data_IF_964637726194
#
_entry.id   IF_964637726194
#
_cell.length_a   1.000
_cell.length_b   1.000
_cell.length_c   1.000
_cell.angle_alpha   90.00
_cell.angle_beta   90.00
_cell.angle_gamma   90.00
#
_symmetry.space_group_name_H-M   'P 1'
#
loop_
_entity.id
_entity.type
_entity.pdbx_description
1 polymer ?
#
# COMPACT_ATOMS: atom_id res chain seq x y z
N UNK A 1 -31.60 61.56 48.39
CA UNK A 1 -30.93 62.03 49.70
C UNK A 1 -31.53 59.89 49.85
N UNK A 2 -31.06 59.53 51.00
CA UNK A 2 -30.91 57.99 50.66
C UNK A 2 -32.03 57.30 51.63
N UNK A 3 -32.19 55.81 51.10
CA UNK A 3 -32.57 54.90 52.65
C UNK A 3 -32.37 53.23 51.59
N UNK A 4 -31.15 52.55 51.66
CA UNK A 4 -30.68 52.44 53.28
C UNK A 4 -31.98 51.25 53.46
N UNK A 5 -31.75 49.90 53.88
CA UNK A 5 -30.46 48.72 53.71
C UNK A 5 -31.33 47.84 54.64
N UNK A 6 -30.80 46.63 54.33
CA UNK A 6 -30.37 45.47 55.02
C UNK A 6 -30.82 43.60 54.71
N UNK A 7 -29.47 42.84 54.33
CA UNK A 7 -29.20 42.05 55.50
C UNK A 7 -30.03 40.76 55.70
N UNK A 8 -29.76 39.57 55.92
CA UNK A 8 -29.25 38.47 55.36
C UNK A 8 -29.16 37.31 55.89
N UNK A 9 -28.79 35.97 55.51
CA UNK A 9 -28.45 35.12 56.09
C UNK A 9 -29.12 33.70 56.01
N UNK A 10 -28.77 32.59 55.11
CA UNK A 10 -28.88 31.21 55.18
C UNK A 10 -29.86 30.67 56.76
N UNK A 11 -29.94 29.12 55.83
CA UNK A 11 -30.08 27.87 56.21
C UNK A 11 -30.72 27.18 55.10
N UNK A 12 -30.15 25.63 55.21
CA UNK A 12 -30.81 24.66 54.53
C UNK A 12 -32.30 23.96 55.14
N UNK A 13 -32.99 23.12 54.61
CA UNK A 13 -33.06 21.77 55.06
C UNK A 13 -33.85 21.13 54.07
N UNK A 14 -33.31 19.90 53.95
CA UNK A 14 -34.12 18.53 52.51
C UNK A 14 -35.25 18.32 52.93
N UNK A 15 -35.68 17.52 51.91
CA UNK A 15 -36.66 16.86 52.05
C UNK A 15 -36.82 16.05 50.64
N UNK A 16 -36.58 14.31 50.41
CA UNK A 16 -37.26 13.81 49.01
C UNK A 16 -36.59 13.86 48.40
N UNK A 17 -35.76 12.99 47.28
CA UNK A 17 -35.79 11.49 47.06
C UNK A 17 -36.24 11.01 45.34
N UNK A 18 -35.66 11.19 44.65
CA UNK A 18 -35.93 10.58 43.31
C UNK A 18 -34.45 9.31 42.92
N UNK A 19 -34.43 8.46 43.42
CA UNK A 19 -33.71 7.24 42.90
C UNK A 19 -33.73 7.60 41.32
N UNK A 20 -32.63 7.61 40.60
CA UNK A 20 -32.70 6.96 39.27
C UNK A 20 -30.96 6.42 39.22
N UNK A 21 -30.34 5.19 39.60
CA UNK A 21 -29.16 4.22 39.18
C UNK A 21 -28.64 4.30 37.87
N UNK A 22 -27.84 4.52 38.04
CA UNK A 22 -26.60 4.62 36.92
C UNK A 22 -25.15 4.69 37.58
N UNK A 23 -24.39 3.52 36.75
CA UNK A 23 -22.94 3.18 37.90
C UNK A 23 -21.99 4.76 37.46
N UNK A 24 -21.41 4.95 38.62
CA UNK A 24 -20.04 5.94 38.32
C UNK A 24 -18.78 5.48 37.72
N UNK A 25 -18.92 5.96 36.55
CA UNK A 25 -17.25 5.25 36.20
C UNK A 25 -16.70 6.97 35.98
N UNK A 26 -15.53 6.94 36.62
CA UNK A 26 -14.48 7.71 36.54
C UNK A 26 -14.02 8.55 35.05
N UNK A 27 -14.49 9.61 34.35
CA UNK A 27 -14.06 10.09 32.98
C UNK A 27 -12.23 10.13 33.20
N UNK A 28 -11.78 9.19 33.07
CA UNK A 28 -10.21 9.50 32.99
C UNK A 28 -10.38 10.67 32.23
N UNK A 29 -9.66 11.88 32.33
CA UNK A 29 -9.66 12.61 30.64
C UNK A 29 -8.37 12.51 29.85
N UNK A 30 -9.02 11.92 28.37
CA UNK A 30 -8.16 11.59 27.00
C UNK A 30 -6.95 12.80 27.17
N UNK A 31 -5.81 12.36 27.57
CA UNK A 31 -4.74 13.02 27.17
C UNK A 31 -5.04 13.51 25.99
N UNK A 32 -3.91 15.16 26.27
CA UNK A 32 -3.52 15.60 24.60
C UNK A 32 -2.93 14.74 24.05
N UNK A 33 -3.45 13.56 23.36
CA UNK A 33 -2.81 13.13 21.97
C UNK A 33 -3.31 13.83 21.08
N UNK A 34 -2.79 14.12 19.88
CA UNK A 34 -2.84 15.06 18.77
C UNK A 34 -3.16 14.41 17.61
N UNK A 35 -3.67 13.21 18.36
CA UNK A 35 -4.34 11.95 16.71
C UNK A 35 -6.06 12.06 16.79
N UNK A 36 -6.77 11.63 15.53
CA UNK A 36 -7.70 10.86 15.40
C UNK A 36 -8.67 12.02 15.36
N UNK A 37 -8.66 13.43 14.51
CA UNK A 37 -9.76 14.29 14.36
C UNK A 37 -9.67 14.72 12.68
N UNK A 38 -8.66 14.95 11.85
CA UNK A 38 -8.36 15.46 10.45
C UNK A 38 -7.82 14.82 9.93
N UNK A 39 -8.05 13.57 9.52
CA UNK A 39 -7.73 12.64 8.66
C UNK A 39 -7.78 13.10 6.69
N UNK A 40 -6.99 13.74 6.21
CA UNK A 40 -7.32 14.48 5.22
C UNK A 40 -7.12 13.65 4.03
N UNK A 41 -6.79 12.42 4.85
CA UNK A 41 -6.37 10.85 3.82
C UNK A 41 -6.29 10.04 4.79
N UNK A 42 -6.90 9.10 5.31
CA UNK A 42 -7.25 7.60 6.23
C UNK A 42 -6.35 6.72 5.83
N UNK A 43 -5.00 7.11 5.55
CA UNK A 43 -4.16 5.78 4.95
C UNK A 43 -3.16 6.57 6.28
N UNK A 44 -3.04 5.28 6.69
CA UNK A 44 -1.57 5.01 7.62
C UNK A 44 -0.64 4.59 6.77
N UNK A 45 0.29 4.86 6.55
CA UNK A 45 1.77 4.54 5.92
C UNK A 45 1.53 3.01 5.55
N UNK A 46 0.63 2.89 4.25
CA UNK A 46 0.70 0.98 3.94
C UNK A 46 1.18 1.31 2.64
N UNK A 47 2.41 0.81 2.53
CA UNK A 47 2.89 -0.04 1.47
C UNK A 47 2.38 -1.21 1.13
N UNK A 48 1.89 -1.33 -0.40
CA UNK A 48 1.57 -2.66 -1.10
C UNK A 48 2.17 -3.51 -0.69
N UNK A 49 3.34 -3.45 -0.35
CA UNK A 49 4.83 -4.57 -0.44
C UNK A 49 4.97 -4.70 1.46
N UNK A 50 4.50 -4.31 1.96
CA UNK A 50 5.39 -4.19 3.36
C UNK A 50 4.33 -5.86 4.14
N UNK A 51 5.76 -6.52 4.04
CA UNK A 51 5.25 -7.68 4.81
C UNK A 51 5.21 -8.03 6.00
N UNK A 52 4.87 -6.76 6.66
CA UNK A 52 3.93 -6.86 8.04
C UNK A 52 3.29 -5.63 8.25
N UNK A 53 1.42 -6.07 8.43
CA UNK A 53 0.73 -4.80 8.42
C UNK A 53 1.13 -4.71 9.64
N UNK A 54 1.49 -3.66 10.40
CA UNK A 54 1.43 -3.58 11.97
C UNK A 54 0.41 -2.27 12.23
N UNK A 55 -1.03 -3.00 11.41
CA UNK A 55 -2.12 -1.87 12.50
C UNK A 55 -1.99 -1.91 13.46
N UNK A 56 -2.57 -1.86 14.72
CA UNK A 56 -2.79 -1.99 16.12
C UNK A 56 -4.27 -2.65 16.15
N UNK A 57 -4.77 -4.03 15.68
CA UNK A 57 -5.85 -4.51 15.30
C UNK A 57 -6.76 -4.27 16.66
N UNK A 58 -7.42 -3.77 16.88
CA UNK A 58 -8.32 -4.08 17.99
C UNK A 58 -8.75 -5.47 17.75
N UNK A 59 -8.53 -6.10 19.19
CA UNK A 59 -9.12 -8.12 18.66
C UNK A 59 -10.40 -8.11 17.88
N UNK A 60 -10.79 -7.75 17.65
CA UNK A 60 -12.26 -8.02 16.63
C UNK A 60 -12.06 -7.80 14.71
N UNK A 61 -11.21 -7.78 14.37
CA UNK A 61 -10.93 -7.77 12.69
C UNK A 61 -10.08 -9.24 12.13
N UNK A 62 -9.39 -10.27 13.10
CA UNK A 62 -8.97 -11.35 13.00
C UNK A 62 -9.50 -12.74 12.44
N UNK A 63 -11.24 -12.63 12.56
CA UNK A 63 -11.95 -13.95 13.00
C UNK A 63 -12.81 -13.86 11.54
N UNK A 64 -12.14 -13.82 10.42
CA UNK A 64 -12.48 -14.44 8.61
C UNK A 64 -10.66 -14.75 8.26
N UNK A 65 -10.28 -15.67 8.62
CA UNK A 65 -9.56 -16.17 8.15
C UNK A 65 -10.15 -17.29 7.21
N UNK A 66 -9.24 -17.39 5.99
CA UNK A 66 -10.38 -18.23 5.02
C UNK A 66 -10.00 -19.33 5.58
N UNK A 67 -11.06 -20.39 5.94
CA UNK A 67 -10.99 -21.97 6.35
C UNK A 67 -10.30 -22.89 5.71
N UNK A 68 -9.31 -22.40 4.28
CA UNK A 68 -8.16 -23.36 3.74
C UNK A 68 -6.81 -23.05 4.15
N UNK A 69 -6.81 -22.09 5.05
CA UNK A 69 -5.04 -21.88 5.00
C UNK A 69 -4.43 -22.62 5.61
N UNK A 70 -4.70 -23.80 6.38
CA UNK A 70 -4.06 -24.82 6.78
C UNK A 70 -3.38 -25.67 5.44
N UNK A 71 -4.75 -26.21 4.84
CA UNK A 71 -4.46 -26.67 3.70
C UNK A 71 -3.38 -25.61 2.11
N UNK A 72 -3.92 -24.75 2.25
CA UNK A 72 -2.19 -24.01 1.46
C UNK A 72 -1.24 -23.89 1.85
N UNK A 73 -0.86 -24.05 3.27
CA UNK A 73 0.21 -23.66 3.88
C UNK A 73 1.14 -25.45 3.93
N UNK A 74 0.04 -26.41 4.34
CA UNK A 74 0.45 -27.80 3.60
C UNK A 74 0.70 -27.80 1.91
N UNK A 75 0.22 -27.26 0.94
CA UNK A 75 0.23 -27.21 -0.09
C UNK A 75 1.97 -26.61 -0.75
N UNK A 76 1.68 -25.75 0.08
CA UNK A 76 3.17 -24.46 -0.26
C UNK A 76 4.10 -25.09 0.26
N UNK A 77 3.96 -25.56 1.55
CA UNK A 77 5.13 -26.43 2.43
C UNK A 77 5.87 -28.04 1.55
N UNK A 78 4.69 -28.75 0.97
CA UNK A 78 4.99 -29.96 0.01
C UNK A 78 5.55 -29.54 -1.18
N UNK A 79 5.03 -28.36 -1.86
CA UNK A 79 5.58 -27.90 -3.17
C UNK A 79 6.93 -27.41 -2.58
N UNK A 80 7.78 -27.16 -1.72
CA UNK A 80 8.74 -26.78 -1.22
C UNK A 80 9.97 -27.82 -1.36
N UNK A 81 9.15 -29.16 -0.19
CA UNK A 81 9.80 -30.23 -0.29
C UNK A 81 10.13 -30.81 -1.58
N UNK A 82 8.60 -30.44 -2.52
CA UNK A 82 9.20 -31.77 -3.65
C UNK A 82 8.45 -33.23 -3.41
N UNK A 83 7.37 -33.06 -2.64
CA UNK A 83 6.56 -33.90 -2.27
C UNK A 83 5.43 -34.04 -3.09
N UNK A 84 5.93 -35.07 -4.13
CA UNK A 84 4.57 -34.86 -5.29
C UNK A 84 3.49 -35.65 -4.74
N UNK A 85 3.44 -36.55 -3.95
CA UNK A 85 2.49 -37.48 -3.81
C UNK A 85 1.60 -36.97 -2.89
N UNK A 86 2.59 -36.15 -1.88
CA UNK A 86 1.21 -35.46 -0.47
C UNK A 86 0.28 -34.48 -0.94
N UNK A 87 1.32 -33.85 -2.40
CA UNK A 87 0.87 -32.49 -3.10
C UNK A 87 -0.60 -33.34 -4.04
N UNK A 88 -0.52 -34.65 -4.42
CA UNK A 88 -1.69 -35.44 -5.61
C UNK A 88 -2.93 -35.69 -4.17
N UNK A 89 -2.71 -35.60 -3.37
CA UNK A 89 -3.57 -36.55 -2.12
C UNK A 89 -4.33 -35.07 -2.17
N UNK A 90 -3.54 -33.97 -1.57
CA UNK A 90 -4.17 -33.07 -0.94
C UNK A 90 -5.05 -32.59 -1.90
N UNK A 91 -4.82 -32.48 -3.17
CA UNK A 91 -5.23 -31.59 -4.58
C UNK A 91 -6.67 -32.38 -4.69
N UNK A 92 -6.50 -33.84 -4.56
CA UNK A 92 -7.53 -35.04 -4.39
C UNK A 92 -8.45 -34.60 -3.44
N UNK A 93 -7.93 -34.21 -2.32
CA UNK A 93 -8.87 -33.69 -0.99
C UNK A 93 -9.65 -32.55 -1.56
N UNK A 94 -9.54 -31.82 -2.54
CA UNK A 94 -10.48 -30.61 -3.10
C UNK A 94 -9.46 -28.96 -2.88
N UNK A 95 -8.30 -29.60 -2.64
CA UNK A 95 -7.43 -28.28 -2.15
C UNK A 95 -7.52 -27.23 -3.37
N UNK A 96 -7.80 -25.91 -3.36
CA UNK A 96 -7.24 -25.70 -4.50
C UNK A 96 -6.30 -24.96 -5.23
N UNK A 97 -5.55 -25.60 -6.48
CA UNK A 97 -4.18 -25.85 -6.91
C UNK A 97 -3.33 -24.14 -6.87
N UNK A 98 -4.72 -23.15 -6.94
CA UNK A 98 -3.86 -21.58 -6.87
C UNK A 98 -4.08 -20.92 -5.65
N UNK A 99 -4.18 -21.59 -4.69
CA UNK A 99 -4.18 -20.98 -3.50
C UNK A 99 -3.00 -20.22 -3.31
N UNK A 100 -2.76 -18.96 -2.98
CA UNK A 100 -2.17 -18.12 -2.59
C UNK A 100 -1.50 -18.00 -0.56
N UNK A 101 -0.10 -17.54 -0.42
CA UNK A 101 0.47 -17.07 0.66
C UNK A 101 -0.03 -15.62 0.77
N UNK A 102 0.38 -15.28 2.17
CA UNK A 102 0.56 -13.98 2.53
C UNK A 102 1.51 -13.05 1.00
N UNK A 103 2.41 -13.36 0.35
CA UNK A 103 3.11 -12.67 -0.41
C UNK A 103 2.65 -13.02 -1.96
N UNK A 104 0.96 -13.89 -1.88
CA UNK A 104 0.65 -13.79 -3.40
C UNK A 104 1.60 -14.86 -3.79
N UNK A 105 1.99 -16.03 -3.06
CA UNK A 105 2.55 -17.17 -3.46
C UNK A 105 2.01 -18.18 -3.86
N UNK A 106 1.70 -18.86 -4.80
CA UNK A 106 1.26 -20.34 -5.27
C UNK A 106 2.11 -21.37 -5.05
N UNK A 107 1.69 -22.69 -4.82
CA UNK A 107 2.31 -23.82 -5.08
C UNK A 107 3.22 -23.88 -6.28
N UNK A 108 3.02 -23.48 -7.34
CA UNK A 108 3.72 -23.12 -9.17
C UNK A 108 4.73 -22.13 -8.63
N UNK A 109 4.87 -21.35 -7.73
CA UNK A 109 5.84 -20.35 -7.52
C UNK A 109 7.15 -20.92 -6.53
N UNK A 110 6.69 -21.75 -5.36
CA UNK A 110 7.59 -22.18 -4.90
C UNK A 110 8.43 -23.48 -5.46
N UNK A 111 7.39 -24.35 -6.23
CA UNK A 111 8.35 -25.68 -7.12
C UNK A 111 9.20 -25.06 -7.94
N UNK A 112 8.68 -23.96 -8.59
CA UNK A 112 9.54 -23.16 -9.33
C UNK A 112 11.21 -22.58 -9.02
N UNK A 113 10.98 -22.09 -7.58
CA UNK A 113 12.13 -21.48 -6.98
C UNK A 113 13.05 -22.85 -6.36
N UNK A 114 12.13 -23.89 -5.89
CA UNK A 114 13.26 -24.83 -5.74
C UNK A 114 13.62 -25.96 -6.76
N UNK A 115 13.04 -25.94 -7.96
CA UNK A 115 13.25 -26.56 -9.31
C UNK A 115 12.76 -27.77 -9.33
N UNK A 116 11.44 -27.73 -8.48
CA UNK A 116 10.97 -29.75 -8.55
C UNK A 116 10.07 -29.88 -9.99
N UNK A 117 10.95 -30.34 -10.97
CA UNK A 117 10.37 -30.47 -11.97
C UNK A 117 9.24 -31.20 -12.06
N UNK A 118 9.17 -32.35 -11.28
CA UNK A 118 7.73 -33.05 -11.03
C UNK A 118 6.40 -32.74 -10.63
N UNK A 119 7.00 -31.67 -9.55
CA UNK A 119 5.79 -31.34 -8.80
C UNK A 119 5.49 -29.70 -9.87
N UNK A 120 6.01 -29.02 -10.24
CA UNK A 120 5.39 -28.43 -11.52
C UNK A 120 4.54 -29.16 -12.30
N UNK A 121 5.54 -30.24 -12.89
CA UNK A 121 4.22 -31.05 -13.99
C UNK A 121 2.84 -31.19 -13.25
N UNK A 122 2.99 -31.85 -12.31
CA UNK A 122 1.87 -32.31 -11.58
C UNK A 122 0.80 -30.68 -11.63
N UNK A 123 1.14 -29.85 -10.78
CA UNK A 123 0.20 -28.87 -10.37
C UNK A 123 -0.10 -27.96 -12.07
N UNK A 124 0.72 -28.43 -13.10
CA UNK A 124 0.29 -27.96 -14.43
C UNK A 124 -0.68 -28.87 -14.84
N UNK A 125 -0.98 -30.07 -14.59
CA UNK A 125 -2.06 -31.18 -14.97
C UNK A 125 -2.93 -30.64 -14.51
N UNK A 126 -3.13 -30.07 -13.04
CA UNK A 126 -4.25 -29.40 -12.22
C UNK A 126 -4.96 -28.57 -13.12
N UNK A 127 -4.32 -27.36 -13.71
CA UNK A 127 -4.73 -26.36 -14.18
C UNK A 127 -3.88 -25.39 -13.16
N UNK A 128 -2.89 -25.25 -12.34
CA UNK A 128 -2.20 -24.01 -12.20
C UNK A 128 -2.33 -22.90 -13.24
N UNK A 129 -2.69 -21.67 -12.24
CA UNK A 129 -2.18 -20.60 -13.11
C UNK A 129 -1.09 -20.15 -13.44
N UNK A 130 -0.80 -20.23 -14.82
CA UNK A 130 0.85 -20.06 -15.23
C UNK A 130 1.55 -18.45 -15.24
N UNK A 131 0.19 -17.85 -15.04
CA UNK A 131 0.26 -16.39 -15.47
C UNK A 131 0.26 -15.37 -14.03
N UNK A 132 -0.31 -15.94 -13.32
CA UNK A 132 -0.45 -15.98 -12.03
C UNK A 132 0.95 -14.97 -11.32
N UNK A 133 1.25 -13.78 -10.41
CA UNK A 133 2.10 -13.09 -10.26
C UNK A 133 1.75 -12.95 -8.47
N UNK A 134 2.95 -13.26 -7.94
CA UNK A 134 3.07 -12.54 -6.56
C UNK A 134 2.99 -11.05 -6.44
N UNK A 135 3.33 -10.95 -5.28
CA UNK A 135 3.34 -9.30 -4.46
C UNK A 135 4.05 -8.66 -5.49
N UNK A 136 5.01 -9.18 -5.97
CA UNK A 136 6.46 -8.46 -6.54
C UNK A 136 6.26 -8.25 -7.83
N UNK A 137 5.47 -9.03 -8.68
CA UNK A 137 5.18 -9.11 -9.77
C UNK A 137 5.84 -9.95 -10.82
N UNK A 138 6.30 -10.92 -10.03
CA UNK A 138 6.88 -12.10 -10.25
C UNK A 138 6.10 -13.49 -10.80
N UNK A 139 6.56 -14.39 -11.61
CA UNK A 139 5.84 -15.08 -12.07
C UNK A 139 6.72 -16.78 -12.17
N UNK A 140 5.97 -17.75 -11.79
CA UNK A 140 7.00 -19.10 -11.51
C UNK A 140 8.02 -19.67 -12.85
N UNK A 141 7.90 -18.90 -13.92
CA UNK A 141 8.62 -18.84 -14.78
C UNK A 141 9.92 -17.92 -14.41
N UNK A 142 9.63 -16.53 -14.05
CA UNK A 142 10.44 -15.59 -13.68
C UNK A 142 11.59 -16.06 -12.53
N UNK A 143 10.70 -16.78 -11.80
CA UNK A 143 11.52 -17.10 -10.15
C UNK A 143 12.22 -18.58 -11.01
N UNK A 144 11.77 -19.54 -11.27
CA UNK A 144 12.79 -20.64 -12.21
C UNK A 144 13.93 -20.10 -12.84
N UNK A 145 13.87 -18.91 -13.28
CA UNK A 145 14.77 -18.14 -14.39
C UNK A 145 15.85 -17.43 -13.14
N UNK A 146 15.28 -16.98 -12.54
CA UNK A 146 16.28 -16.35 -11.42
C UNK A 146 17.18 -17.05 -10.44
N UNK A 147 16.37 -17.99 -9.77
CA UNK A 147 17.16 -19.44 -9.08
C UNK A 147 17.98 -20.12 -9.72
N UNK A 148 18.28 -20.29 -11.30
CA UNK A 148 18.57 -21.06 -12.15
C UNK A 148 17.94 -22.53 -12.05
N UNK A 149 16.63 -22.99 -12.26
CA UNK A 149 16.41 -23.85 -12.32
C UNK A 149 15.68 -24.24 -13.53
N UNK A 150 17.11 -24.25 -14.81
CA UNK A 150 16.65 -24.05 -16.16
C UNK A 150 15.79 -25.26 -16.67
N UNK A 151 15.52 -26.29 -16.32
CA UNK A 151 14.78 -27.13 -16.31
C UNK A 151 13.17 -27.00 -16.26
N UNK A 152 12.77 -26.72 -14.94
CA UNK A 152 11.61 -25.60 -15.12
C UNK A 152 11.01 -24.74 -15.24
N UNK A 153 12.09 -23.93 -15.98
CA UNK A 153 12.18 -22.79 -16.54
C UNK A 153 11.78 -22.83 -18.03
N UNK A 154 12.10 -23.91 -18.52
CA UNK A 154 12.04 -25.11 -20.02
C UNK A 154 10.39 -25.54 -19.93
N UNK A 155 10.51 -26.28 -19.03
CA UNK A 155 8.98 -26.89 -19.13
C UNK A 155 7.76 -25.49 -18.97
N UNK A 156 7.85 -25.00 -18.13
CA UNK A 156 6.76 -23.82 -17.70
C UNK A 156 6.70 -22.71 -19.09
N UNK A 157 7.89 -22.11 -19.69
CA UNK A 157 7.99 -21.49 -21.86
C UNK A 157 6.82 -22.43 -22.08
N UNK A 158 7.17 -24.09 -22.38
CA UNK A 158 6.94 -24.88 -23.22
C UNK A 158 5.26 -25.15 -22.99
N UNK A 159 5.14 -24.69 -21.99
CA UNK A 159 3.15 -25.03 -21.79
C UNK A 159 3.03 -23.38 -21.78
N UNK A 160 3.82 -22.14 -22.59
CA UNK A 160 3.54 -20.87 -22.91
C UNK A 160 3.38 -19.80 -21.38
N UNK A 161 4.31 -20.30 -20.27
CA UNK A 161 4.27 -19.09 -19.58
C UNK A 161 5.05 -18.15 -20.04
N UNK A 162 4.19 -16.71 -19.93
CA UNK A 162 5.36 -15.41 -20.09
C UNK A 162 6.17 -14.80 -18.68
N UNK A 163 6.74 -14.64 -19.18
CA UNK A 163 8.40 -13.58 -18.00
C UNK A 163 7.27 -12.69 -18.34
N UNK A 164 7.17 -11.93 -17.07
CA UNK A 164 7.48 -10.34 -17.14
C UNK A 164 9.06 -9.94 -17.58
N UNK A 165 8.58 -9.11 -18.29
CA UNK A 165 10.09 -8.01 -18.93
C UNK A 165 9.68 -6.93 -18.15
N UNK A 166 10.13 -7.53 -16.78
CA UNK A 166 10.39 -5.70 -15.84
C UNK A 166 11.77 -5.99 -15.69
N UNK A 167 12.25 -4.64 -15.98
CA UNK A 167 13.38 -3.96 -15.92
C UNK A 167 13.98 -3.81 -14.77
N UNK A 168 14.93 -4.33 -13.70
CA UNK A 168 14.90 -3.53 -12.25
C UNK A 168 15.66 -2.10 -13.12
N UNK A 169 15.27 -1.00 -11.84
CA UNK A 169 16.04 -0.18 -11.53
C UNK A 169 17.15 0.00 -11.17
N UNK A 170 17.90 0.98 -11.04
CA UNK A 170 19.14 1.24 -10.54
C UNK A 170 19.04 1.15 -8.98
N UNK A 171 17.68 1.49 -8.27
CA UNK A 171 17.51 1.61 -7.03
C UNK A 171 16.87 -0.08 -6.61
N UNK A 172 16.72 -0.94 -7.58
CA UNK A 172 16.05 -2.26 -7.23
C UNK A 172 17.36 -2.91 -6.33
N UNK A 173 16.59 -3.17 -5.18
CA UNK A 173 17.48 -4.43 -4.12
C UNK A 173 16.95 -5.75 -4.31
N UNK A 174 18.37 -6.65 -3.97
CA UNK A 174 18.40 -7.82 -4.31
C UNK A 174 17.67 -8.93 -3.17
N UNK A 175 17.32 -8.08 -2.05
CA UNK A 175 16.65 -8.84 -0.56
C UNK A 175 15.42 -8.04 -0.34
N UNK A 176 14.02 -9.37 -0.11
CA UNK A 176 12.85 -8.49 -0.21
C UNK A 176 12.66 -7.90 0.98
N UNK A 177 13.49 -7.80 2.21
CA UNK A 177 13.57 -7.30 3.50
C UNK A 177 14.03 -5.83 3.26
N UNK A 178 14.59 -5.87 2.68
CA UNK A 178 15.02 -4.79 2.26
C UNK A 178 14.53 -3.51 1.46
N UNK A 179 13.13 -3.99 0.90
CA UNK A 179 12.18 -3.49 0.25
C UNK A 179 12.02 -1.77 0.66
N UNK A 180 11.38 -0.70 0.52
CA UNK A 180 10.92 0.02 1.33
C UNK A 180 9.27 0.06 1.80
N UNK A 181 8.80 0.33 2.98
CA UNK A 181 7.39 0.59 3.10
C UNK A 181 7.18 1.53 2.23
N UNK A 182 7.31 2.15 2.08
CA UNK A 182 7.03 3.34 0.55
C UNK A 182 6.65 2.78 -0.50
N UNK A 183 7.37 1.23 -0.83
CA UNK A 183 7.34 0.99 -2.27
C UNK A 183 5.57 0.55 -2.88
N UNK A 184 4.97 0.78 -3.76
CA UNK A 184 3.89 0.55 -4.45
C UNK A 184 3.94 -0.44 -5.45
N UNK A 185 3.05 -1.41 -5.36
CA UNK A 185 2.44 -2.70 -6.70
C UNK A 185 2.77 -1.93 -7.82
N UNK A 186 3.38 -2.01 -9.07
CA UNK A 186 3.10 -0.63 -10.14
C UNK A 186 1.82 -1.26 -10.91
N UNK A 187 1.45 -2.58 -11.05
CA UNK A 187 -0.20 -3.23 -11.49
C UNK A 187 -0.96 -2.49 -10.66
N UNK A 188 -1.22 -2.31 -9.33
CA UNK A 188 -2.13 -1.65 -8.86
C UNK A 188 -2.37 0.11 -9.37
N UNK A 189 -1.63 0.70 -10.06
CA UNK A 189 -1.53 1.80 -10.56
C UNK A 189 -2.08 1.94 -11.83
N UNK A 190 -3.30 2.44 -11.99
CA UNK A 190 -3.51 2.78 -13.67
C UNK A 190 -3.84 4.12 -14.11
N UNK A 191 -2.53 4.37 -14.63
CA UNK A 191 -2.45 5.87 -15.26
C UNK A 191 -3.17 5.61 -16.16
N UNK A 192 -4.19 6.77 -16.69
CA UNK A 192 -4.62 7.86 -17.79
C UNK A 192 -3.59 8.24 -18.57
N UNK A 193 -3.45 7.96 -19.53
CA UNK A 193 -2.88 8.28 -21.22
C UNK A 193 -3.68 9.33 -21.63
N UNK A 194 -3.96 10.09 -20.61
CA UNK A 194 -5.18 11.22 -21.48
C UNK A 194 -4.21 12.59 -22.19
N UNK A 195 -3.45 12.67 -21.54
CA UNK A 195 -2.39 13.63 -22.56
C UNK A 195 -0.78 13.65 -22.56
N UNK A 196 -0.16 14.19 -23.53
CA UNK A 196 0.91 13.80 -24.15
C UNK A 196 1.93 14.03 -22.52
N UNK A 197 3.22 12.96 -22.82
CA UNK A 197 3.77 12.91 -21.90
C UNK A 197 5.08 14.37 -21.69
N UNK A 198 4.67 15.68 -20.70
CA UNK A 198 5.47 16.16 -20.63
C UNK A 198 6.19 15.37 -19.55
N UNK A 199 7.46 15.64 -20.16
CA UNK A 199 9.09 15.35 -19.16
C UNK A 199 8.66 16.07 -17.30
N UNK A 200 8.90 14.89 -16.43
CA UNK A 200 8.43 15.50 -15.36
C UNK A 200 7.20 16.32 -14.82
N UNK A 201 6.36 15.83 -15.15
CA UNK A 201 4.62 16.20 -15.28
C UNK A 201 4.24 15.34 -14.13
N UNK A 202 2.98 15.45 -12.79
CA UNK A 202 2.30 14.44 -12.53
C UNK A 202 1.25 14.38 -13.72
N UNK A 203 0.87 13.02 -13.74
CA UNK A 203 -0.51 12.56 -13.93
C UNK A 203 -1.21 12.26 -13.23
N UNK A 204 -2.41 12.15 -14.10
CA UNK A 204 -3.75 11.53 -12.90
C UNK A 204 -3.85 9.89 -12.92
N UNK A 205 -3.72 9.38 -11.83
CA UNK A 205 -3.80 7.62 -11.84
C UNK A 205 -5.07 7.25 -10.90
N UNK A 206 -5.23 6.29 -11.42
CA UNK A 206 -6.06 5.61 -9.88
C UNK A 206 -5.21 4.40 -9.20
N UNK A 207 -5.15 4.48 -7.70
CA UNK A 207 -4.63 4.21 -7.09
C UNK A 207 -5.89 2.72 -6.37
N UNK A 208 -5.73 1.47 -6.32
CA UNK A 208 -7.21 0.91 -5.36
C UNK A 208 -8.05 1.72 -5.73
N UNK A 209 -8.59 2.05 -6.54
CA UNK A 209 -9.76 3.40 -6.62
C UNK A 209 -9.73 4.47 -7.07
N UNK A 210 -9.08 4.62 -5.64
CA UNK A 210 -8.63 6.63 -5.56
C UNK A 210 -7.85 6.96 -6.48
N UNK A 211 -8.15 8.56 -6.54
CA UNK A 211 -7.23 9.38 -7.64
C UNK A 211 -6.01 9.75 -6.54
N UNK A 212 -5.01 9.34 -7.37
CA UNK A 212 -3.82 9.67 -7.05
C UNK A 212 -3.14 10.84 -8.21
N UNK A 213 -1.87 11.27 -7.93
CA UNK A 213 -0.75 12.08 -8.80
C UNK A 213 0.15 11.37 -8.72
N UNK A 214 0.59 11.33 -9.88
CA UNK A 214 1.95 10.22 -10.43
C UNK A 214 2.23 10.73 -11.46
N UNK A 215 4.08 11.23 -10.42
CA UNK A 215 5.67 11.61 -11.55
C UNK A 215 6.12 10.48 -12.13
N UNK A 216 6.01 10.24 -13.05
CA UNK A 216 6.87 8.81 -13.63
C UNK A 216 8.03 9.36 -14.58
N UNK A 217 8.89 9.04 -13.91
CA UNK A 217 10.37 9.29 -14.69
C UNK A 217 10.54 8.10 -15.91
N UNK A 218 11.05 8.87 -17.28
CA UNK A 218 11.00 8.42 -18.68
C UNK A 218 11.73 7.35 -18.67
N UNK A 219 11.98 6.53 -19.36
CA UNK A 219 12.60 4.96 -19.76
C UNK A 219 14.19 5.58 -20.06
N UNK A 220 14.05 6.54 -20.83
CA UNK A 220 15.89 7.21 -21.25
C UNK A 220 16.43 7.74 -19.78
N UNK A 221 15.95 8.36 -18.97
CA UNK A 221 16.62 9.13 -17.96
C UNK A 221 17.15 8.05 -16.83
N UNK A 222 16.72 7.04 -16.94
CA UNK A 222 17.74 5.87 -16.00
C UNK A 222 19.44 5.56 -16.45
N UNK A 223 19.84 5.95 -16.97
CA UNK A 223 21.12 5.88 -17.18
C UNK A 223 21.99 6.79 -16.86
N UNK A 224 21.31 8.28 -16.48
CA UNK A 224 22.03 9.43 -16.00
C UNK A 224 21.81 9.64 -14.41
N UNK A 225 22.98 9.69 -13.66
CA UNK A 225 23.29 9.76 -12.31
C UNK A 225 22.48 10.79 -12.21
N UNK A 226 22.57 11.75 -11.90
CA UNK A 226 22.04 13.03 -11.58
C UNK A 226 20.89 13.04 -11.25
N UNK A 227 20.08 12.67 -12.74
CA UNK A 227 18.71 12.75 -12.31
C UNK A 227 18.28 11.22 -11.26
N UNK A 228 18.80 10.65 -11.73
CA UNK A 228 18.54 9.44 -10.32
C UNK A 228 18.87 10.31 -9.39
N UNK A 229 20.06 10.61 -8.72
CA UNK A 229 20.37 11.65 -7.80
C UNK A 229 18.92 12.58 -6.64
N UNK A 230 18.81 13.20 -8.30
CA UNK A 230 17.33 14.33 -7.82
C UNK A 230 16.15 13.42 -7.88
N UNK A 231 15.59 12.31 -8.08
CA UNK A 231 14.80 11.89 -8.14
C UNK A 231 15.24 11.08 -6.42
N UNK A 232 16.17 10.53 -5.95
CA UNK A 232 16.39 10.15 -4.86
C UNK A 232 16.10 11.17 -3.50
N UNK A 233 17.13 12.59 -3.59
CA UNK A 233 16.60 13.30 -2.97
C UNK A 233 14.76 14.06 -2.99
N UNK A 234 14.12 14.07 -4.31
CA UNK A 234 13.28 14.78 -3.68
C UNK A 234 11.88 13.16 -3.29
N UNK A 235 12.22 12.00 -3.25
CA UNK A 235 11.92 10.91 -2.61
C UNK A 235 12.42 10.90 -1.28
N UNK A 236 13.04 11.71 -0.87
CA UNK A 236 13.64 11.49 0.52
C UNK A 236 13.04 12.39 1.26
N UNK A 237 12.91 13.10 0.64
CA UNK A 237 11.87 15.28 0.86
C UNK A 237 10.65 14.52 1.18
N UNK A 238 10.02 13.84 0.38
CA UNK A 238 9.08 13.72 0.68
C UNK A 238 8.38 12.20 1.60
N UNK A 239 9.03 11.43 1.80
CA UNK A 239 9.42 10.50 3.10
C UNK A 239 9.54 11.08 4.51
N UNK A 240 10.13 12.01 4.34
CA UNK A 240 10.77 12.99 5.92
C UNK A 240 9.13 13.74 6.06
N UNK A 241 8.81 15.08 4.98
CA UNK A 241 8.11 15.52 5.13
C UNK A 241 6.32 15.60 5.81
N UNK A 242 6.22 15.96 6.82
CA UNK A 242 4.63 15.23 7.36
C UNK A 242 4.01 16.70 7.72
N UNK A 243 3.26 17.43 7.36
CA UNK A 243 2.70 19.06 7.67
C UNK A 243 1.59 18.91 6.77
N UNK A 244 0.45 19.40 7.73
CA UNK A 244 -0.80 19.51 7.26
C UNK A 244 -1.51 20.50 5.46
N UNK A 245 -0.56 21.42 5.50
CA UNK A 245 -0.22 22.09 4.43
C UNK A 245 0.42 21.52 2.89
N UNK A 246 1.15 20.37 3.26
CA UNK A 246 1.87 19.85 2.51
C UNK A 246 1.32 18.89 1.80
N UNK A 247 1.22 18.64 0.29
CA UNK A 247 0.70 17.40 -0.14
C UNK A 247 1.15 16.28 0.40
N UNK A 248 0.24 15.22 0.52
CA UNK A 248 0.56 14.02 1.50
C UNK A 248 1.55 12.69 0.25
N UNK A 249 2.57 12.86 0.52
CA UNK A 249 2.96 10.88 0.02
C UNK A 249 2.45 10.27 0.25
N UNK A 250 2.03 9.41 -0.72
CA UNK A 250 1.44 7.90 -0.90
C UNK A 250 2.27 7.21 -0.86
N UNK A 251 3.06 7.32 -2.01
CA UNK A 251 4.66 5.51 -1.94
C UNK A 251 5.28 6.16 -3.41
N UNK A 252 5.80 5.66 -4.01
CA UNK A 252 6.93 4.84 -4.64
C UNK A 252 6.56 3.94 -5.07
N UNK A 253 7.25 3.63 -6.74
CA UNK A 253 7.69 2.46 -7.02
C UNK A 253 9.16 3.06 -7.43
N UNK A 254 10.29 2.32 -6.81
CA UNK A 254 11.49 2.15 -7.01
C UNK A 254 12.12 1.43 -7.33
N UNK A 255 11.13 -0.18 -7.57
CA UNK A 255 12.21 -1.44 -8.04
C UNK A 255 11.97 -2.04 -9.23
N UNK A 256 10.65 -1.56 -9.51
CA UNK A 256 10.68 -1.72 -11.35
C UNK A 256 10.44 -0.43 -12.27
N UNK A 257 10.81 -0.66 -13.15
CA UNK A 257 10.78 0.36 -14.45
C UNK A 257 9.39 0.44 -14.93
N UNK A 258 8.80 2.09 -15.25
CA UNK A 258 9.48 3.06 -14.65
C UNK A 258 9.29 3.33 -13.06
N UNK A 259 10.22 4.25 -13.06
CA UNK A 259 10.31 4.81 -11.12
C UNK A 259 9.35 5.94 -11.24
N UNK A 260 8.44 6.07 -9.98
CA UNK A 260 7.06 6.75 -9.84
C UNK A 260 7.53 7.16 -8.49
N UNK A 261 7.03 8.62 -8.88
CA UNK A 261 6.27 9.25 -7.16
C UNK A 261 4.68 9.18 -7.34
N UNK A 262 4.38 8.91 -6.11
CA UNK A 262 2.99 8.83 -5.93
C UNK A 262 2.32 9.30 -5.07
N UNK A 263 1.50 11.19 -5.29
CA UNK A 263 1.22 11.89 -4.37
C UNK A 263 -0.78 12.10 -3.80
N UNK A 264 -0.74 12.45 -3.00
CA UNK A 264 -2.27 13.07 -3.35
C UNK A 264 -2.33 13.58 -4.52
N UNK A 265 -3.97 13.11 -5.03
CA UNK A 265 -4.35 14.48 -6.21
C UNK A 265 -5.61 15.34 -6.07
N UNK A 266 -4.88 16.78 -6.31
CA UNK A 266 -5.49 18.12 -6.02
C UNK A 266 -6.52 18.11 -7.50
N UNK A 267 -7.60 18.14 -6.82
CA UNK A 267 -9.18 18.13 -8.42
C UNK A 267 -8.55 19.58 -8.55
N UNK A 268 -8.83 20.55 -7.66
CA UNK A 268 -8.55 22.22 -8.15
C UNK A 268 -7.43 22.58 -8.94
N UNK A 269 -6.23 21.64 -9.04
CA UNK A 269 -5.31 21.98 -9.89
C UNK A 269 -4.19 22.65 -9.72
N UNK A 270 -2.82 23.02 -10.01
CA UNK A 270 -2.15 24.07 -9.55
C UNK A 270 -2.29 25.33 -9.32
N UNK A 271 -1.69 26.19 -8.63
CA UNK A 271 -1.84 27.87 -8.39
C UNK A 271 -1.81 28.35 -9.69
N UNK A 272 -0.59 27.89 -10.83
CA UNK A 272 -0.42 28.58 -12.06
C UNK A 272 -1.62 28.52 -12.87
N UNK A 273 -2.25 27.50 -13.20
CA UNK A 273 -3.92 26.92 -13.99
C UNK A 273 -4.69 28.00 -13.31
N UNK A 274 -4.64 27.99 -11.86
CA UNK A 274 -5.51 28.37 -11.15
C UNK A 274 -5.98 29.88 -11.28
N UNK A 275 -4.64 31.06 -11.57
CA UNK A 275 -4.50 31.92 -11.68
C UNK A 275 -4.62 32.22 -13.18
N UNK A 276 -4.89 31.35 -13.89
CA UNK A 276 -4.77 31.78 -15.50
C UNK A 276 -5.91 31.62 -15.49
N UNK A 277 -6.61 30.81 -14.66
CA UNK A 277 -8.48 30.73 -15.39
C UNK A 277 -9.13 31.86 -14.62
N UNK A 278 -8.93 32.27 -13.10
CA UNK A 278 -9.66 33.28 -12.76
C UNK A 278 -9.05 34.68 -12.22
N UNK A 279 -7.46 34.69 -12.85
CA UNK A 279 -7.26 35.95 -12.90
C UNK A 279 -6.60 37.15 -11.78
N UNK A 280 -6.72 37.85 -11.57
CA UNK A 280 -5.73 38.36 -10.49
C UNK A 280 -6.54 38.02 -8.96
N UNK A 281 -6.18 37.42 -8.18
CA UNK A 281 -6.71 37.35 -6.70
C UNK A 281 -7.03 38.74 -6.07
N UNK A 282 -8.29 38.64 -4.87
CA UNK A 282 -8.19 39.29 -3.76
C UNK A 282 -7.37 39.76 -2.82
N UNK A 283 -6.47 40.55 -2.45
CA UNK A 283 -5.72 40.53 -1.21
C UNK A 283 -6.24 39.55 -0.27
N UNK A 284 -7.63 39.68 0.52
CA UNK A 284 -7.46 38.99 1.18
C UNK A 284 -7.44 36.99 1.10
N UNK A 285 -7.20 36.55 -0.40
CA UNK A 285 -7.23 35.42 -0.52
C UNK A 285 -5.40 35.10 -1.22
N UNK A 286 -5.05 36.17 -1.75
CA UNK A 286 -3.84 36.01 -2.01
C UNK A 286 -3.26 35.77 0.06
N UNK A 287 -3.52 36.77 0.55
CA UNK A 287 -3.21 36.81 2.07
C UNK A 287 -3.45 35.14 3.17
N UNK A 288 -4.45 34.47 2.28
CA UNK A 288 -4.65 33.10 2.80
C UNK A 288 -3.41 32.14 2.09
N UNK A 289 -3.44 32.53 1.08
CA UNK A 289 -2.62 31.33 -0.19
C UNK A 289 -0.82 31.84 0.68
N UNK A 290 -0.71 33.11 0.85
CA UNK A 290 0.86 32.84 1.38
C UNK A 290 1.35 32.38 2.94
N UNK A 291 -0.21 32.39 3.83
CA UNK A 291 -0.31 31.86 4.79
C UNK A 291 -0.32 30.35 5.45
N UNK A 292 -0.92 29.66 4.18
CA UNK A 292 -1.06 28.38 3.74
C UNK A 292 0.54 27.84 3.34
N UNK A 293 0.99 28.52 2.61
CA UNK A 293 2.45 27.99 1.99
C UNK A 293 3.56 28.30 2.59
N UNK A 294 3.53 29.21 3.76
CA UNK A 294 4.62 29.30 4.62
C UNK A 294 4.67 28.98 5.87
#
# INVERSE_FOLDING_TARGET
LAAQLKRGISRQFSTGSLRKSGRFSFRRQPSLDPQTKNMRFSFGRQSSLDPVRRDAIPEIALTVVPDNLDATMQLLFMACKGDVKGIQDLLDEGTDVNSIDLDGRTALHIAACEGHVDVVKLLLSRKANLDARDRWGSTAAADAKHYGNTDVYQVLKARGAKTPKTRKTPMAVTNPKEVPEYELNPFELQVRKADGIAKGAYQVAKWNGTKVAVKILDKESYTDPEIINAFKSELTLMEKVRHPNIIQFVGAVTQNIPMMIVIEYHSKGDLGSYLVKKGRLSPSKSLRFALDIA
#
